data_IF_221012007615
#
_entry.id   IF_221012007615
#
_cell.length_a   1.000
_cell.length_b   1.000
_cell.length_c   1.000
_cell.angle_alpha   90.00
_cell.angle_beta   90.00
_cell.angle_gamma   90.00
#
_symmetry.space_group_name_H-M   'P 1'
#
loop_
_entity.id
_entity.type
_entity.pdbx_description
1 polymer ?
#
# COMPACT_ATOMS: atom_id res chain seq x y z
N UNK A 1 -4.62 -20.54 -5.49
CA UNK A 1 -3.24 -20.21 -4.21
C UNK A 1 -3.11 -18.75 -4.83
N UNK A 2 -2.40 -18.37 -3.71
CA UNK A 2 -2.07 -16.79 -3.70
C UNK A 2 -0.23 -17.13 -4.14
N UNK A 3 -0.09 -15.55 -5.01
CA UNK A 3 1.09 -16.35 -5.13
C UNK A 3 2.00 -15.18 -4.78
N UNK A 4 2.93 -14.99 -4.32
CA UNK A 4 3.40 -13.99 -3.38
C UNK A 4 5.51 -14.03 -4.19
N UNK A 5 5.70 -12.66 -4.57
CA UNK A 5 7.03 -12.89 -4.49
C UNK A 5 7.96 -12.08 -3.40
N UNK A 6 8.78 -12.77 -3.52
CA UNK A 6 10.31 -12.48 -2.10
C UNK A 6 11.10 -11.68 -3.22
N UNK A 7 11.68 -10.62 -2.84
CA UNK A 7 12.69 -10.36 -3.61
C UNK A 7 13.72 -9.29 -2.17
N UNK A 8 14.48 -10.42 -1.86
CA UNK A 8 15.40 -10.14 -0.72
C UNK A 8 16.77 -10.39 -1.61
N UNK A 9 18.08 -10.19 -0.79
CA UNK A 9 19.13 -10.18 -1.11
C UNK A 9 20.13 -11.50 -0.25
N UNK A 10 19.57 -11.35 0.98
CA UNK A 10 20.05 -12.24 2.42
C UNK A 10 19.20 -13.75 1.90
N UNK A 11 20.39 -14.73 1.10
CA UNK A 11 19.76 -15.95 1.11
C UNK A 11 18.86 -16.45 2.10
N UNK A 12 19.74 -16.76 3.20
CA UNK A 12 19.19 -17.40 5.02
C UNK A 12 17.50 -17.05 4.68
N UNK A 13 17.95 -15.74 5.01
CA UNK A 13 16.52 -15.12 5.49
C UNK A 13 15.06 -15.10 4.44
N UNK A 14 15.50 -14.83 2.60
CA UNK A 14 14.84 -14.96 1.71
C UNK A 14 14.13 -16.72 2.06
N UNK A 15 14.83 -17.65 1.82
CA UNK A 15 14.91 -18.96 2.35
C UNK A 15 14.03 -19.59 3.14
N UNK A 16 14.11 -19.16 4.41
CA UNK A 16 13.20 -19.13 5.63
C UNK A 16 11.96 -18.64 5.56
N UNK A 17 11.76 -17.37 4.30
CA UNK A 17 10.35 -17.02 4.48
C UNK A 17 9.99 -17.54 2.95
N UNK A 18 10.47 -17.96 2.50
CA UNK A 18 9.86 -18.82 1.37
C UNK A 18 9.19 -19.83 2.20
N UNK A 19 10.07 -20.87 2.99
CA UNK A 19 9.42 -22.19 3.46
C UNK A 19 8.41 -21.78 4.02
N UNK A 20 8.32 -20.62 5.81
CA UNK A 20 7.33 -19.98 6.23
C UNK A 20 6.21 -19.97 5.28
N UNK A 21 6.33 -19.54 3.91
CA UNK A 21 4.91 -18.92 3.65
C UNK A 21 4.55 -20.10 2.37
N UNK A 22 5.50 -21.30 2.25
CA UNK A 22 4.75 -22.57 1.40
C UNK A 22 4.38 -23.26 2.78
N UNK A 23 4.59 -23.37 3.51
CA UNK A 23 3.81 -24.08 4.91
C UNK A 23 2.42 -23.63 4.89
N UNK A 24 2.43 -22.25 4.60
CA UNK A 24 1.04 -21.72 4.79
C UNK A 24 0.38 -22.10 3.25
N UNK A 25 0.34 -22.19 2.62
CA UNK A 25 -0.38 -22.24 1.57
C UNK A 25 0.30 -21.70 0.32
N UNK A 26 1.04 -20.73 0.52
CA UNK A 26 1.06 -19.51 -0.51
C UNK A 26 1.76 -20.43 -1.62
N UNK A 27 2.07 -19.83 -3.18
CA UNK A 27 2.71 -20.03 -4.01
C UNK A 27 3.81 -19.07 -4.22
N UNK A 28 5.45 -19.72 -3.77
CA UNK A 28 6.41 -18.03 -3.38
C UNK A 28 7.17 -18.62 -4.63
N UNK A 29 7.77 -17.31 -5.36
CA UNK A 29 9.03 -17.21 -6.08
C UNK A 29 9.67 -16.45 -5.46
N UNK A 30 10.92 -16.19 -6.05
CA UNK A 30 12.44 -16.11 -5.07
C UNK A 30 12.83 -14.91 -6.39
N UNK A 31 13.68 -13.68 -5.57
CA UNK A 31 14.52 -13.17 -6.39
C UNK A 31 15.61 -12.63 -5.34
N UNK A 32 16.59 -12.63 -5.99
CA UNK A 32 18.00 -12.30 -5.13
C UNK A 32 18.54 -10.64 -4.87
N UNK A 33 17.72 -10.35 -5.70
CA UNK A 33 17.95 -9.01 -6.10
C UNK A 33 17.05 -8.03 -6.85
N UNK A 34 17.22 -6.28 -6.40
CA UNK A 34 15.88 -6.02 -7.53
C UNK A 34 15.90 -6.14 -9.19
N UNK A 35 16.74 -6.16 -9.98
CA UNK A 35 16.69 -6.66 -11.67
C UNK A 35 16.04 -7.68 -11.02
N UNK A 36 16.07 -9.14 -10.61
CA UNK A 36 15.61 -10.48 -10.47
C UNK A 36 14.13 -9.98 -10.15
N UNK A 37 14.06 -9.02 -9.23
CA UNK A 37 12.76 -8.87 -8.93
C UNK A 37 11.48 -8.21 -9.90
N UNK A 38 12.29 -7.23 -10.43
CA UNK A 38 11.54 -6.81 -11.74
C UNK A 38 11.17 -7.56 -12.91
N UNK A 39 12.15 -8.52 -13.50
CA UNK A 39 12.08 -9.15 -14.05
C UNK A 39 11.12 -10.45 -13.75
N UNK A 40 10.66 -11.31 -12.95
CA UNK A 40 9.97 -11.70 -12.28
C UNK A 40 8.44 -11.05 -12.28
N UNK A 41 8.70 -9.88 -11.82
CA UNK A 41 7.32 -9.45 -11.91
C UNK A 41 6.74 -9.09 -13.24
N UNK A 42 7.53 -8.51 -14.07
CA UNK A 42 7.28 -8.30 -15.38
C UNK A 42 6.79 -9.53 -16.01
N UNK A 43 7.75 -11.29 -16.03
CA UNK A 43 6.98 -12.52 -16.23
C UNK A 43 5.58 -12.65 -15.77
N UNK A 44 5.61 -12.49 -14.74
CA UNK A 44 4.18 -12.90 -13.91
C UNK A 44 3.68 -12.15 -13.06
N UNK A 45 2.48 -11.46 -13.14
CA UNK A 45 2.00 -10.13 -12.18
C UNK A 45 1.65 -11.40 -10.82
N UNK A 46 2.69 -10.95 -9.50
CA UNK A 46 2.31 -11.77 -8.14
C UNK A 46 0.82 -11.39 -7.65
N UNK A 47 0.28 -11.91 -6.36
CA UNK A 47 -0.55 -11.70 -5.87
C UNK A 47 -0.38 -10.40 -5.12
N UNK A 48 1.02 -10.80 -4.07
CA UNK A 48 2.00 -9.84 -3.28
C UNK A 48 3.27 -9.91 -3.62
N UNK A 49 3.80 -8.59 -3.34
CA UNK A 49 5.29 -8.51 -3.80
C UNK A 49 5.86 -8.28 -1.44
N UNK A 50 6.93 -8.95 -1.32
CA UNK A 50 7.17 -8.86 -0.34
C UNK A 50 8.91 -8.17 -0.73
N UNK A 51 9.48 -6.69 -0.45
CA UNK A 51 11.04 -6.41 -1.31
C UNK A 51 11.50 -5.48 -0.06
N UNK A 52 12.53 -6.22 -0.10
CA UNK A 52 14.07 -5.74 1.28
C UNK A 52 13.85 -4.12 0.47
N UNK A 53 14.10 -3.39 1.27
CA UNK A 53 14.61 -2.21 1.09
C UNK A 53 15.70 -2.02 1.24
N UNK A 54 16.89 -2.79 1.77
CA UNK A 54 18.18 -2.48 2.04
C UNK A 54 19.02 -3.76 0.76
N UNK A 55 18.84 -3.56 -0.28
CA UNK A 55 19.25 -4.39 -1.48
C UNK A 55 20.87 -3.90 -2.50
N UNK A 56 21.81 -4.61 -2.20
CA UNK A 56 22.83 -4.19 -3.03
C UNK A 56 22.67 -3.96 -4.57
N UNK A 57 23.03 -2.53 -4.94
CA UNK A 57 23.21 -1.98 -6.32
C UNK A 57 21.73 -1.57 -7.03
N UNK A 58 20.49 -2.20 -7.06
CA UNK A 58 19.47 -1.31 -7.12
C UNK A 58 18.85 -1.53 -5.65
N UNK A 59 17.91 0.08 -4.67
CA UNK A 59 17.83 0.30 -3.84
C UNK A 59 15.91 -0.62 -4.06
N UNK A 60 15.65 -0.89 -3.05
CA UNK A 60 14.37 -1.19 -3.06
C UNK A 60 13.11 -0.47 -3.23
N UNK A 61 13.33 0.56 -2.66
CA UNK A 61 12.42 1.78 -2.76
C UNK A 61 12.72 2.08 -4.59
N UNK A 62 13.45 1.92 -5.14
CA UNK A 62 13.35 2.33 -6.73
C UNK A 62 12.55 1.21 -7.24
N UNK A 63 12.73 -0.22 -7.29
CA UNK A 63 12.36 -0.86 -7.15
C UNK A 63 10.78 -1.37 -7.42
N UNK A 64 10.28 -0.68 -6.02
CA UNK A 64 8.76 -0.27 -6.07
C UNK A 64 8.20 0.66 -6.87
N UNK A 65 9.01 1.79 -6.71
CA UNK A 65 8.54 2.90 -7.99
C UNK A 65 8.28 2.17 -9.25
N UNK A 66 9.32 1.29 -9.64
CA UNK A 66 8.96 0.67 -11.05
C UNK A 66 8.32 -0.54 -11.18
N UNK A 67 7.70 -1.21 -10.30
CA UNK A 67 6.30 -2.25 -10.05
C UNK A 67 5.44 -1.32 -9.49
N UNK A 68 4.90 -0.51 -9.11
CA UNK A 68 3.93 0.55 -9.02
C UNK A 68 3.87 1.26 -10.17
N UNK A 69 4.80 1.81 -10.69
CA UNK A 69 4.66 2.32 -12.36
C UNK A 69 3.85 1.15 -13.37
N UNK A 70 3.89 -0.05 -13.31
CA UNK A 70 3.29 -1.23 -14.25
C UNK A 70 2.40 -1.40 -13.53
N UNK A 71 2.29 -1.86 -12.49
CA UNK A 71 0.76 -2.25 -11.77
C UNK A 71 0.42 -1.62 -10.37
N UNK A 72 -0.31 -0.31 -10.64
CA UNK A 72 -0.54 0.64 -9.30
C UNK A 72 -1.71 -0.45 -7.77
N UNK A 73 -1.90 -1.27 -8.56
CA UNK A 73 -2.68 -2.18 -7.39
C UNK A 73 -1.97 -3.04 -7.05
N UNK A 74 -1.43 -4.19 -7.58
CA UNK A 74 -0.25 -4.94 -6.93
C UNK A 74 0.16 -4.71 -5.20
N UNK A 75 -0.20 -5.40 -4.42
CA UNK A 75 0.03 -4.81 -2.66
C UNK A 75 1.62 -5.21 -2.83
N UNK A 76 2.38 -4.09 -2.21
CA UNK A 76 4.06 -4.15 -1.83
C UNK A 76 4.19 -4.09 -0.50
N UNK A 77 4.43 -5.23 0.08
CA UNK A 77 5.10 -4.85 1.79
C UNK A 77 6.48 -4.74 1.40
N UNK A 78 7.01 -3.75 2.29
CA UNK A 78 8.66 -3.48 2.37
C UNK A 78 9.31 -4.32 3.46
N UNK A 79 10.41 -5.25 3.54
CA UNK A 79 11.08 -5.55 4.74
C UNK A 79 12.08 -4.58 5.00
N UNK A 80 12.14 -4.18 6.38
CA UNK A 80 13.27 -3.06 6.82
C UNK A 80 13.63 -3.97 8.06
N UNK A 81 15.11 -3.58 8.15
CA UNK A 81 15.72 -3.34 9.49
C UNK A 81 15.59 -2.32 10.36
N UNK A 82 15.34 -2.51 11.52
CA UNK A 82 15.21 -1.97 12.54
C UNK A 82 15.96 -0.23 13.05
N UNK A 83 16.60 -0.67 12.05
CA UNK A 83 17.49 0.59 12.60
C UNK A 83 17.89 1.85 11.28
N UNK A 84 16.61 1.67 10.24
CA UNK A 84 16.98 2.55 9.12
C UNK A 84 16.06 4.03 9.35
N UNK A 85 16.00 4.59 10.14
CA UNK A 85 15.73 5.76 10.79
C UNK A 85 15.65 7.06 9.62
N UNK A 86 17.02 7.40 9.32
CA UNK A 86 17.35 8.27 8.39
C UNK A 86 17.01 7.24 6.88
N UNK A 87 16.99 6.43 6.62
CA UNK A 87 16.37 6.40 5.27
C UNK A 87 14.65 5.92 5.41
N UNK A 88 14.09 6.24 5.91
CA UNK A 88 12.53 6.40 6.52
C UNK A 88 11.94 7.42 6.08
N UNK A 89 13.14 8.79 6.33
CA UNK A 89 12.19 9.98 5.27
C UNK A 89 12.61 9.52 3.80
N UNK A 90 13.36 9.18 3.31
CA UNK A 90 13.45 9.37 1.83
C UNK A 90 12.64 7.96 1.17
N UNK A 91 12.43 6.78 1.93
CA UNK A 91 11.26 5.65 1.73
C UNK A 91 9.28 6.17 1.77
N UNK A 92 9.74 7.10 2.19
CA UNK A 92 7.78 7.64 2.23
C UNK A 92 7.59 7.87 0.65
N UNK A 93 8.35 8.06 -0.22
CA UNK A 93 7.98 8.83 -1.24
C UNK A 93 7.81 7.58 -2.36
N UNK A 94 7.87 6.40 -2.52
CA UNK A 94 7.89 5.03 -3.38
C UNK A 94 6.72 4.07 -3.65
N UNK A 95 5.33 4.17 -2.98
CA UNK A 95 4.53 3.49 -3.68
C UNK A 95 4.57 1.81 -2.70
N UNK A 96 4.36 2.13 -1.59
CA UNK A 96 4.42 0.98 -0.87
C UNK A 96 3.27 0.90 -0.20
N UNK A 97 2.71 -0.29 0.18
CA UNK A 97 1.26 -0.39 0.88
C UNK A 97 1.63 -0.45 2.37
N UNK A 98 2.68 -1.42 2.93
CA UNK A 98 3.12 -1.50 4.31
C UNK A 98 4.67 -1.59 4.32
N UNK A 99 5.29 -1.56 6.00
CA UNK A 99 6.61 -1.43 6.12
C UNK A 99 6.28 -2.65 7.44
N UNK A 100 7.51 -3.79 6.58
CA UNK A 100 7.33 -4.99 8.10
C UNK A 100 8.99 -4.80 8.48
N UNK A 101 9.11 -4.79 9.80
CA UNK A 101 10.36 -5.23 10.30
C UNK A 101 10.58 -6.36 10.31
N UNK A 102 11.65 -6.72 9.60
CA UNK A 102 12.30 -7.91 9.62
C UNK A 102 12.76 -8.97 11.30
N UNK A 103 12.46 -8.24 12.09
CA UNK A 103 12.20 -9.23 13.27
C UNK A 103 11.20 -8.92 13.57
N UNK A 104 9.64 -9.21 13.18
CA UNK A 104 8.45 -9.15 14.08
C UNK A 104 8.33 -10.82 13.52
N UNK A 105 7.64 -11.13 14.28
CA UNK A 105 7.36 -12.55 14.60
C UNK A 105 6.70 -13.39 13.42
N UNK A 106 6.79 -14.55 12.98
CA UNK A 106 6.19 -14.87 11.71
C UNK A 106 4.54 -15.07 11.79
N UNK A 107 3.68 -15.06 13.05
CA UNK A 107 2.32 -14.82 12.89
C UNK A 107 1.91 -12.94 12.68
N UNK A 108 2.37 -12.41 12.65
CA UNK A 108 2.37 -11.16 12.60
C UNK A 108 2.87 -10.32 11.22
N UNK A 109 3.80 -11.30 10.77
CA UNK A 109 4.41 -11.44 9.18
C UNK A 109 3.11 -12.02 8.69
N UNK A 110 2.34 -13.08 8.83
CA UNK A 110 1.02 -14.05 8.37
C UNK A 110 -0.01 -12.79 8.22
N UNK A 111 -0.24 -12.37 9.14
CA UNK A 111 -1.63 -11.62 9.39
C UNK A 111 -1.37 -10.48 8.26
N UNK A 112 -0.26 -9.98 8.09
CA UNK A 112 -0.37 -8.74 7.45
C UNK A 112 -0.11 -8.94 6.21
N UNK A 113 0.38 -10.10 5.36
CA UNK A 113 0.38 -10.90 4.58
C UNK A 113 -1.21 -11.26 3.67
N UNK A 114 -1.92 -11.61 4.84
CA UNK A 114 -3.27 -12.17 4.83
C UNK A 114 -4.41 -11.05 4.42
N UNK A 115 -4.12 -9.96 4.95
CA UNK A 115 -5.26 -8.39 5.32
C UNK A 115 -4.40 -7.73 4.01
N UNK A 116 -3.24 -8.16 3.37
CA UNK A 116 -2.99 -7.19 2.14
C UNK A 116 -3.12 -8.53 0.79
N UNK A 117 -3.41 -9.40 1.00
CA UNK A 117 -4.26 -10.26 0.00
C UNK A 117 -5.28 -10.30 -0.11
N UNK A 118 -6.29 -10.35 0.76
CA UNK A 118 -7.96 -10.00 1.34
C UNK A 118 -8.11 -8.92 0.50
N UNK A 119 -7.42 -7.97 0.49
CA UNK A 119 -7.98 -6.66 -0.06
C UNK A 119 -7.71 -6.38 -1.85
N UNK A 120 -6.67 -7.52 -1.99
CA UNK A 120 -6.18 -7.79 -3.21
C UNK A 120 -7.19 -8.50 -3.73
N UNK A 121 -7.70 -9.37 -3.47
CA UNK A 121 -8.67 -10.35 -3.85
C UNK A 121 -10.11 -9.73 -3.83
N UNK A 122 -10.32 -9.05 -2.86
CA UNK A 122 -11.67 -8.33 -3.17
C UNK A 122 -11.31 -7.56 -4.15
N UNK A 123 -10.54 -7.09 -4.81
CA UNK A 123 -10.39 -6.15 -5.92
C UNK A 123 -10.26 -7.01 -7.17
N UNK A 124 -9.50 -8.05 -7.43
CA UNK A 124 -9.69 -8.61 -8.51
C UNK A 124 -10.81 -9.84 -8.24
N UNK A 125 -11.50 -10.13 -7.58
CA UNK A 125 -13.10 -11.46 -7.54
C UNK A 125 -14.01 -10.20 -7.84
N UNK A 126 -14.08 -8.80 -8.09
CA UNK A 126 -15.05 -7.78 -8.12
C UNK A 126 -15.17 -7.31 -9.62
N UNK A 127 -15.56 -8.58 -10.49
CA UNK A 127 -17.05 -8.19 -10.80
C UNK A 127 -17.63 -9.58 -10.53
N UNK A 128 -19.06 -8.83 -10.16
CA UNK A 128 -19.36 -7.04 -10.08
C UNK A 128 -20.04 -7.65 -8.36
N UNK A 129 -19.54 -7.24 -7.40
CA UNK A 129 -19.81 -6.64 -6.14
C UNK A 129 -18.36 -6.22 -5.25
N UNK A 130 -18.57 -4.78 -5.92
CA UNK A 130 -17.18 -3.91 -4.80
C UNK A 130 -18.41 -3.98 -3.77
N UNK A 131 -17.45 -4.07 -2.42
CA UNK A 131 -18.04 -3.32 -1.25
C UNK A 131 -19.29 -2.00 -1.08
N UNK A 132 -20.27 -2.05 -0.54
CA UNK A 132 -21.19 -0.59 -0.69
C UNK A 132 -20.35 0.41 -0.63
N UNK A 133 -19.11 0.55 -0.05
CA UNK A 133 -18.68 1.85 0.00
C UNK A 133 -17.31 2.56 -0.98
N UNK A 134 -16.90 1.02 -2.07
CA UNK A 134 -16.03 1.66 -2.75
C UNK A 134 -17.11 2.08 -3.99
N UNK A 135 -17.90 1.30 -4.25
CA UNK A 135 -18.52 2.01 -5.70
C UNK A 135 -19.66 2.76 -6.28
N UNK A 136 -19.19 4.48 -5.21
CA UNK A 136 -19.75 5.21 -5.36
C UNK A 136 -18.88 6.42 -5.51
N UNK A 137 -19.34 7.13 -6.67
CA UNK A 137 -18.22 8.34 -6.97
C UNK A 137 -18.83 9.54 -6.24
N UNK A 138 -17.62 10.08 -5.65
CA UNK A 138 -17.93 11.67 -4.80
C UNK A 138 -16.56 12.08 -5.44
N UNK A 139 -16.78 13.17 -4.89
CA UNK A 139 -15.95 14.50 -5.02
C UNK A 139 -15.33 15.14 -3.91
N UNK A 140 -13.81 15.24 -4.48
CA UNK A 140 -12.66 15.83 -3.34
C UNK A 140 -12.64 16.90 -4.30
N UNK A 141 -12.34 18.20 -3.83
CA UNK A 141 -12.69 19.44 -4.32
C UNK A 141 -13.02 19.47 -5.44
N UNK A 142 -11.93 19.55 -6.43
CA UNK A 142 -12.37 19.65 -8.10
C UNK A 142 -11.93 18.16 -8.62
N UNK A 143 -11.57 17.49 -7.62
CA UNK A 143 -11.49 16.22 -8.67
C UNK A 143 -12.94 14.93 -8.46
N UNK A 144 -13.09 13.80 -9.32
CA UNK A 144 -14.14 13.30 -9.20
C UNK A 144 -13.40 12.17 -8.72
N UNK A 145 -13.59 11.00 -7.65
CA UNK A 145 -13.23 9.90 -7.24
C UNK A 145 -14.13 8.89 -8.10
N UNK A 146 -13.89 8.09 -8.29
CA UNK A 146 -14.40 6.98 -9.43
C UNK A 146 -13.98 5.37 -8.12
N UNK A 147 -14.33 5.32 -7.15
CA UNK A 147 -13.94 4.05 -6.15
C UNK A 147 -14.46 2.86 -7.02
N UNK A 148 -15.15 2.69 -7.86
CA UNK A 148 -15.54 1.59 -8.48
C UNK A 148 -14.19 0.86 -9.39
N UNK A 149 -13.93 2.17 -10.08
CA UNK A 149 -12.68 1.81 -11.12
C UNK A 149 -11.53 1.84 -10.68
N UNK A 150 -10.80 2.59 -9.79
CA UNK A 150 -10.45 3.13 -9.12
C UNK A 150 -9.63 4.37 -9.61
N UNK A 151 -10.35 5.29 -10.20
CA UNK A 151 -9.91 6.52 -10.44
C UNK A 151 -9.96 7.71 -9.91
N UNK A 152 -9.36 8.95 -10.32
CA UNK A 152 -9.21 9.88 -9.62
C UNK A 152 -9.22 10.61 -10.95
N UNK A 153 -9.95 11.90 -11.47
CA UNK A 153 -10.57 12.42 -12.14
C UNK A 153 -10.35 13.86 -12.12
N UNK A 154 -9.81 14.70 -12.98
CA UNK A 154 -9.55 15.85 -12.71
C UNK A 154 -10.46 16.47 -13.49
N UNK A 155 -10.71 18.24 -13.19
CA UNK A 155 -11.40 18.96 -13.76
C UNK A 155 -11.15 19.28 -15.51
N UNK A 156 -10.31 18.52 -15.65
CA UNK A 156 -9.94 18.43 -17.48
C UNK A 156 -10.24 16.69 -17.61
N UNK A 157 -10.77 15.95 -17.16
CA UNK A 157 -11.09 14.17 -17.72
C UNK A 157 -10.08 13.38 -17.59
N UNK A 158 -9.24 14.39 -17.10
CA UNK A 158 -7.64 13.20 -16.51
C UNK A 158 -7.73 12.34 -15.66
N UNK A 159 -7.78 11.08 -16.05
CA UNK A 159 -7.95 9.94 -15.20
C UNK A 159 -5.90 9.47 -14.67
N UNK A 160 -6.47 9.20 -13.44
CA UNK A 160 -5.28 8.66 -12.61
C UNK A 160 -5.46 7.80 -11.52
N UNK A 161 -4.91 6.82 -11.97
CA UNK A 161 -5.39 5.47 -10.97
C UNK A 161 -4.83 5.67 -9.18
N UNK A 162 -5.76 5.67 -8.40
CA UNK A 162 -5.95 5.60 -7.14
C UNK A 162 -6.41 4.33 -6.24
N UNK A 163 -5.12 3.67 -5.33
CA UNK A 163 -5.41 2.43 -4.59
C UNK A 163 -6.66 2.82 -3.67
N UNK A 164 -6.88 1.03 -4.03
CA UNK A 164 -8.19 0.99 -2.66
C UNK A 164 -8.42 1.54 -1.23
N UNK A 165 -6.99 1.76 -0.99
CA UNK A 165 -7.23 2.31 0.56
C UNK A 165 -6.47 3.54 0.52
N UNK A 166 -6.80 4.19 -0.38
CA UNK A 166 -6.47 5.92 -0.68
C UNK A 166 -7.88 6.15 -1.05
N UNK A 167 -8.85 5.58 -1.83
CA UNK A 167 -10.07 5.61 -1.96
C UNK A 167 -10.80 5.62 -0.97
N UNK A 168 -10.82 4.98 0.62
CA UNK A 168 -11.15 4.57 1.55
C UNK A 168 -10.69 5.61 2.44
N UNK A 169 -9.42 6.05 2.56
CA UNK A 169 -9.16 7.17 3.35
C UNK A 169 -9.34 8.41 3.00
N UNK A 170 -10.20 9.07 1.43
CA UNK A 170 -10.28 10.26 1.07
C UNK A 170 -12.43 9.86 1.33
N UNK A 171 -12.37 8.66 1.24
CA UNK A 171 -13.77 8.60 1.85
C UNK A 171 -14.51 9.16 3.13
N UNK A 172 -13.60 8.35 4.24
CA UNK A 172 -13.78 8.63 5.29
C UNK A 172 -13.38 10.17 5.88
N UNK A 173 -12.19 10.86 5.45
CA UNK A 173 -12.02 12.28 5.71
C UNK A 173 -12.67 13.19 5.36
N UNK A 174 -13.67 12.77 3.99
CA UNK A 174 -14.58 13.82 3.35
C UNK A 174 -16.15 13.72 3.85
N UNK A 175 -16.54 12.00 4.38
CA UNK A 175 -17.91 12.01 5.05
C UNK A 175 -17.72 12.36 6.73
N UNK A 176 -16.51 12.99 6.88
CA UNK A 176 -15.94 14.06 8.40
C UNK A 176 -15.49 15.21 8.17
N UNK A 177 -15.93 15.90 6.61
CA UNK A 177 -15.12 17.00 6.83
C UNK A 177 -15.36 18.36 7.89
N UNK A 178 -14.39 18.78 8.09
CA UNK A 178 -14.10 19.53 9.27
C UNK A 178 -13.72 19.13 10.29
N UNK A 179 -14.07 17.61 10.86
CA UNK A 179 -13.50 16.90 11.48
C UNK A 179 -11.92 16.64 11.97
N UNK A 180 -11.36 16.56 13.60
CA UNK A 180 -10.07 15.69 13.35
C UNK A 180 -10.07 14.57 12.98
N UNK A 181 -9.62 13.77 12.24
CA UNK A 181 -9.52 12.41 12.46
C UNK A 181 -8.46 11.87 13.02
N UNK A 182 -8.23 11.06 14.07
CA UNK A 182 -6.69 10.53 14.47
C UNK A 182 -6.17 9.14 13.60
N UNK A 183 -4.99 8.94 13.59
CA UNK A 183 -4.30 8.08 12.76
C UNK A 183 -4.96 7.21 13.20
N UNK A 184 -4.85 6.40 14.34
CA UNK A 184 -5.77 5.68 15.22
C UNK A 184 -7.14 4.87 14.69
N UNK A 185 -8.03 6.00 14.27
CA UNK A 185 -9.33 5.88 13.68
C UNK A 185 -9.33 5.51 12.47
N UNK A 186 -8.38 6.38 11.33
CA UNK A 186 -7.99 5.75 9.92
C UNK A 186 -7.16 4.39 10.17
N UNK A 187 -6.87 4.13 10.77
CA UNK A 187 -5.97 2.64 10.78
C UNK A 187 -7.12 1.06 11.36
N UNK A 188 -8.18 1.69 12.10
CA UNK A 188 -9.39 0.97 12.60
C UNK A 188 -9.97 1.04 11.38
N UNK A 189 -10.11 1.96 11.21
CA UNK A 189 -11.70 1.62 9.42
C UNK A 189 -11.16 0.94 8.32
N UNK A 190 -9.40 1.33 8.45
CA UNK A 190 -8.64 0.33 7.49
C UNK A 190 -8.56 -1.01 7.49
N UNK A 191 -8.42 -1.28 8.82
CA UNK A 191 -7.65 -2.73 9.21
C UNK A 191 -9.11 -3.16 10.20
N UNK A 192 -10.18 -3.09 9.92
CA UNK A 192 -11.43 -3.46 10.52
C UNK A 192 -10.88 -4.40 11.70
N UNK A 193 -9.99 -3.27 12.83
CA UNK A 193 -9.74 -4.07 13.69
C UNK A 193 -9.42 -5.48 14.45
N UNK A 194 -8.86 -6.02 13.31
CA UNK A 194 -8.32 -7.32 13.07
C UNK A 194 -6.77 -6.85 13.33
N UNK A 195 -5.66 -5.78 12.62
CA UNK A 195 -4.97 -5.47 12.87
C UNK A 195 -4.13 -4.22 12.80
N UNK A 196 -3.52 -3.40 13.66
CA UNK A 196 -3.05 -2.20 13.95
C UNK A 196 -2.04 -1.97 12.59
N UNK A 197 -1.90 -1.17 11.40
CA UNK A 197 -1.65 -0.84 10.60
C UNK A 197 -0.46 0.48 11.36
N UNK A 198 0.64 0.46 10.96
CA UNK A 198 1.43 1.70 11.20
C UNK A 198 0.71 2.86 11.34
N UNK A 199 0.89 3.96 12.00
CA UNK A 199 0.68 5.10 11.73
C UNK A 199 1.42 6.03 10.88
N UNK A 200 2.57 5.77 10.19
CA UNK A 200 3.35 5.45 9.34
C UNK A 200 2.99 5.13 7.51
N UNK A 201 1.99 4.27 8.00
CA UNK A 201 1.51 3.61 6.50
C UNK A 201 0.24 4.26 6.20
N UNK A 202 -0.12 5.48 6.54
CA UNK A 202 -1.50 6.24 7.04
C UNK A 202 -0.73 7.67 6.18
N UNK A 203 0.63 7.94 7.04
CA UNK A 203 1.13 9.32 6.88
C UNK A 203 1.43 9.33 5.34
N UNK A 204 1.97 8.13 4.86
CA UNK A 204 2.42 7.51 3.35
C UNK A 204 1.13 8.02 2.56
N UNK A 205 0.06 6.92 2.85
CA UNK A 205 -1.02 6.98 2.05
C UNK A 205 -1.27 8.66 1.74
N UNK A 206 -1.76 9.37 2.72
CA UNK A 206 -1.82 10.87 2.76
C UNK A 206 -1.01 11.59 1.94
N UNK A 207 0.23 11.37 1.98
CA UNK A 207 0.66 11.88 1.10
C UNK A 207 1.02 11.57 0.04
N UNK A 208 0.80 10.48 -1.07
CA UNK A 208 0.19 10.28 -2.20
C UNK A 208 -0.91 10.70 -2.62
N UNK A 209 -1.65 10.77 -1.52
CA UNK A 209 -3.07 11.45 -1.80
C UNK A 209 -2.93 12.97 -2.28
N UNK A 210 -2.31 13.82 -1.14
CA UNK A 210 -2.28 14.96 -1.37
C UNK A 210 -1.48 15.55 -2.84
N UNK A 211 -0.09 14.17 -3.70
CA UNK A 211 0.38 14.66 -4.62
C UNK A 211 -0.58 14.26 -6.28
N UNK A 212 -1.43 13.40 -5.68
CA UNK A 212 -2.02 12.92 -6.55
C UNK A 212 -3.60 14.21 -6.78
N UNK A 213 -3.69 14.58 -5.86
CA UNK A 213 -4.79 15.67 -5.59
C UNK A 213 -4.18 17.49 -5.87
N UNK A 214 -2.87 17.23 -6.40
CA UNK A 214 -1.77 18.77 -6.66
C UNK A 214 -2.40 19.78 -5.95
N UNK A 215 -3.37 20.77 -6.20
CA UNK A 215 -3.67 21.82 -5.51
C UNK A 215 -5.21 21.76 -4.52
N UNK A 216 -5.51 20.15 -5.01
CA UNK A 216 -6.57 20.12 -4.11
C UNK A 216 -6.25 19.23 -2.55
N UNK A 217 -4.61 18.78 -2.97
CA UNK A 217 -4.01 18.40 -1.77
C UNK A 217 -3.82 19.08 -0.30
N UNK A 218 -4.24 20.01 -0.48
CA UNK A 218 -3.99 21.28 0.80
C UNK A 218 -5.23 21.12 1.49
N UNK A 219 -6.65 20.48 1.06
CA UNK A 219 -7.86 20.15 1.58
C UNK A 219 -7.93 18.96 2.75
N UNK A 220 -6.40 18.21 2.14
CA UNK A 220 -6.37 17.01 3.52
C UNK A 220 -5.15 17.90 4.32
N UNK A 221 -5.26 18.55 5.56
CA UNK A 221 -4.86 19.12 6.62
C UNK A 221 -4.23 17.91 7.37
N UNK A 222 -2.64 18.40 7.73
CA UNK A 222 -2.16 17.99 8.71
C UNK A 222 -2.77 18.67 10.10
N UNK A 223 -3.14 17.93 11.08
CA UNK A 223 -3.47 18.44 12.49
C UNK A 223 -2.38 17.45 13.60
N UNK A 224 -1.08 18.49 13.96
CA UNK A 224 0.23 18.13 14.70
C UNK A 224 0.11 17.31 15.89
N UNK A 225 0.37 16.64 15.93
CA UNK A 225 -0.06 15.71 17.11
C UNK A 225 -1.48 14.74 17.44
N UNK A 226 -2.44 15.41 16.21
CA UNK A 226 -3.57 14.66 16.49
C UNK A 226 -3.68 13.72 15.13
N UNK A 227 -3.67 14.30 13.94
CA UNK A 227 -4.08 13.48 13.01
C UNK A 227 -4.43 14.21 11.48
N UNK A 228 -5.92 14.20 11.37
CA UNK A 228 -5.49 14.14 9.58
C UNK A 228 -7.13 15.09 9.83
N UNK A 229 -7.67 16.29 9.02
CA UNK A 229 -8.74 16.95 8.64
C UNK A 229 -9.05 17.07 6.86
N UNK A 230 -10.25 16.74 6.03
CA UNK A 230 -10.44 17.55 5.37
C UNK A 230 -11.03 18.69 5.46
N UNK A 231 -10.73 19.86 4.88
CA UNK A 231 -11.40 21.22 4.45
C UNK A 231 -11.94 21.08 3.14
N UNK A 232 -13.42 20.99 2.34
CA UNK A 232 -14.13 21.44 1.49
C UNK A 232 -13.46 22.60 0.64
#
# INVERSE_FOLDING_TARGET
MAEILIVEDHAPFRETLAETLADEGYAVRQAANGAQGLAAFAEKRPNLVLLDVMMPGRDGYAVCAEMRAKDPLVPILMLTAKNAEDDRVRGLRRGADDYIDKTVGTRELLARIGTALRRAGAIATSSPAAPPTLGMSFMVGSHRVDGARLFLIDARGREQAIAPREVKILRFLVERAGETVSREALIEFLWDGEYAGTTRSIDQAVWRLREKLGKDGKKIATVHGAGYSYRP
#
